data_IF_480432249600
#
_entry.id   IF_480432249600
#
_cell.length_a   1.000
_cell.length_b   1.000
_cell.length_c   1.000
_cell.angle_alpha   90.00
_cell.angle_beta   90.00
_cell.angle_gamma   90.00
#
_symmetry.space_group_name_H-M   'P 1'
#
loop_
_entity.id
_entity.type
_entity.pdbx_description
1 polymer ?
#
# COMPACT_ATOMS: atom_id res chain seq x y z
N UNK A 1 -1.57 -6.31 12.82
CA UNK A 1 -2.89 -7.08 11.60
C UNK A 1 -2.52 -8.25 11.16
N UNK A 2 -3.44 -9.39 10.87
CA UNK A 2 -2.69 -10.96 10.00
C UNK A 2 -2.95 -10.75 8.78
N UNK A 3 -2.25 -10.38 7.98
CA UNK A 3 -2.98 -10.26 6.20
C UNK A 3 -2.52 -12.43 6.10
N UNK A 4 -2.99 -12.93 5.13
CA UNK A 4 -3.01 -14.26 5.44
C UNK A 4 -2.84 -14.56 3.29
N UNK A 5 -1.53 -15.07 3.03
CA UNK A 5 -1.38 -15.62 1.81
C UNK A 5 -2.34 -16.66 1.42
N UNK A 6 -3.11 -17.27 2.66
CA UNK A 6 -4.01 -18.06 2.27
C UNK A 6 -5.55 -17.56 1.89
N UNK A 7 -5.88 -16.97 2.17
CA UNK A 7 -6.97 -15.89 2.09
C UNK A 7 -6.76 -15.45 0.60
N UNK A 8 -5.90 -15.07 -0.19
CA UNK A 8 -6.01 -14.61 -1.33
C UNK A 8 -5.78 -16.37 -1.96
N UNK A 9 -5.05 -17.37 -1.96
CA UNK A 9 -4.83 -18.57 -2.29
C UNK A 9 -6.42 -18.99 -2.54
N UNK A 10 -7.24 -18.83 -1.52
CA UNK A 10 -8.84 -19.12 -1.49
C UNK A 10 -9.42 -18.33 -2.30
N UNK A 11 -9.05 -17.47 -2.82
CA UNK A 11 -10.21 -16.68 -3.62
C UNK A 11 -10.48 -15.28 -3.07
N UNK A 12 -10.16 -15.32 -2.03
CA UNK A 12 -10.79 -14.11 -0.92
C UNK A 12 -9.81 -12.93 -1.58
N UNK A 13 -10.91 -12.14 -1.59
CA UNK A 13 -10.00 -10.29 -1.96
C UNK A 13 -10.13 -10.13 -0.11
N UNK A 14 -9.08 -9.61 -0.23
CA UNK A 14 -8.42 -8.77 1.63
C UNK A 14 -8.06 -7.43 1.07
N UNK A 15 -8.38 -6.48 2.01
CA UNK A 15 -8.00 -5.22 2.22
C UNK A 15 -7.34 -4.87 3.00
N UNK A 16 -5.94 -4.25 2.98
CA UNK A 16 -5.22 -3.90 4.25
C UNK A 16 -5.85 -2.71 4.55
N UNK A 17 -5.87 -2.62 6.38
CA UNK A 17 -6.11 -1.65 7.19
C UNK A 17 -5.28 -1.54 8.19
N UNK A 18 -5.17 -0.54 9.18
CA UNK A 18 -4.21 -0.28 9.91
C UNK A 18 -4.89 0.03 11.66
N UNK A 19 -6.55 -0.32 11.28
CA UNK A 19 -7.10 -0.40 12.92
C UNK A 19 -6.88 0.82 13.31
N UNK A 20 -6.69 2.03 12.94
CA UNK A 20 -5.87 2.95 13.69
C UNK A 20 -6.83 3.57 14.60
N UNK A 21 -6.20 3.80 15.79
CA UNK A 21 -5.20 3.99 16.50
C UNK A 21 -4.32 2.70 16.98
N UNK A 22 -4.64 1.76 16.80
CA UNK A 22 -3.89 0.57 17.42
C UNK A 22 -2.38 0.46 16.68
N UNK A 23 -2.07 1.41 15.51
CA UNK A 23 -0.92 1.16 14.75
C UNK A 23 -1.10 2.03 13.90
N UNK A 24 -0.13 2.59 13.78
CA UNK A 24 0.20 4.05 12.84
C UNK A 24 -0.20 3.95 11.17
N UNK A 25 -1.44 4.24 11.18
CA UNK A 25 -2.15 4.86 9.43
C UNK A 25 -1.14 4.36 8.12
N UNK A 26 0.13 4.99 8.66
CA UNK A 26 0.87 4.34 7.29
C UNK A 26 0.78 3.25 6.43
N UNK A 27 0.44 3.23 4.98
CA UNK A 27 0.44 1.76 4.52
C UNK A 27 1.76 0.98 4.09
N UNK A 28 3.01 2.36 4.45
CA UNK A 28 4.24 1.26 4.00
C UNK A 28 4.74 0.31 5.18
N UNK A 29 4.05 0.78 6.29
CA UNK A 29 4.32 -0.16 7.82
C UNK A 29 3.17 -1.70 7.43
N UNK A 30 2.17 -1.23 6.46
CA UNK A 30 1.59 -2.88 6.49
C UNK A 30 2.23 -3.56 5.80
N UNK A 31 2.67 -2.95 4.50
CA UNK A 31 2.89 -3.03 3.48
C UNK A 31 4.20 -4.09 3.82
N UNK A 32 5.28 -3.80 4.69
CA UNK A 32 6.44 -4.46 4.98
C UNK A 32 5.97 -5.48 5.60
N UNK A 33 5.06 -5.38 6.70
CA UNK A 33 4.47 -6.03 7.72
C UNK A 33 3.70 -8.05 6.70
N UNK A 34 3.50 -7.14 5.89
CA UNK A 34 2.79 -8.33 5.08
C UNK A 34 3.87 -8.88 4.09
N UNK A 35 4.89 -8.41 3.74
CA UNK A 35 6.01 -9.01 3.19
C UNK A 35 7.04 -9.79 3.92
N UNK A 36 6.87 -9.17 5.24
CA UNK A 36 8.42 -9.94 5.89
C UNK A 36 7.81 -10.62 6.92
N UNK A 37 6.62 -10.68 7.63
CA UNK A 37 5.57 -11.43 8.63
C UNK A 37 6.74 -11.45 9.74
N UNK A 38 6.99 -10.14 10.30
CA UNK A 38 8.18 -10.13 11.92
C UNK A 38 7.41 -9.04 12.45
N UNK A 39 7.26 -9.49 14.18
CA UNK A 39 7.02 -9.01 15.00
C UNK A 39 8.16 -7.92 15.31
N UNK A 40 7.86 -6.69 15.65
CA UNK A 40 8.65 -5.95 16.76
C UNK A 40 10.22 -6.65 17.06
N UNK A 41 9.49 -7.49 17.58
CA UNK A 41 10.94 -8.53 18.08
C UNK A 41 11.58 -9.03 17.51
N UNK A 42 11.30 -9.37 16.29
CA UNK A 42 12.16 -9.74 14.93
C UNK A 42 11.69 -11.34 14.97
N UNK A 43 10.70 -12.22 15.25
CA UNK A 43 9.99 -13.04 15.45
C UNK A 43 9.05 -13.50 14.01
N UNK A 44 9.14 -14.32 13.61
CA UNK A 44 8.38 -14.34 12.26
C UNK A 44 7.62 -15.25 12.94
N UNK A 45 5.78 -14.55 11.96
CA UNK A 45 4.91 -15.06 12.16
C UNK A 45 4.40 -15.44 11.20
N UNK A 46 4.40 -16.95 10.64
CA UNK A 46 3.54 -17.84 9.91
C UNK A 46 4.35 -17.49 8.85
N UNK A 47 5.88 -17.92 8.55
CA UNK A 47 6.40 -17.51 7.12
C UNK A 47 5.82 -17.94 5.89
N UNK A 48 5.04 -18.71 5.93
CA UNK A 48 3.69 -19.42 4.51
C UNK A 48 3.03 -18.45 4.15
N UNK A 49 3.01 -17.32 5.25
CA UNK A 49 1.53 -16.12 4.94
C UNK A 49 2.19 -15.13 4.45
N UNK A 50 3.75 -14.94 3.94
CA UNK A 50 3.81 -14.10 3.50
C UNK A 50 3.50 -13.65 2.03
N UNK A 51 3.37 -12.27 1.74
CA UNK A 51 2.76 -11.88 0.59
C UNK A 51 3.96 -11.41 -0.34
N UNK A 52 3.90 -11.60 -1.76
CA UNK A 52 4.64 -10.85 -2.75
C UNK A 52 4.45 -9.44 -2.40
N UNK A 53 5.64 -8.29 -3.22
CA UNK A 53 5.53 -6.95 -2.89
C UNK A 53 4.31 -6.67 -3.69
N UNK A 54 4.31 -7.04 -4.88
CA UNK A 54 3.11 -6.87 -5.50
C UNK A 54 1.95 -7.17 -4.82
N UNK A 55 1.71 -7.52 -4.44
CA UNK A 55 0.56 -8.05 -3.65
C UNK A 55 -0.04 -7.65 -2.07
N UNK A 56 0.88 -7.52 -1.62
CA UNK A 56 1.20 -6.77 -0.71
C UNK A 56 0.47 -4.99 -1.01
N UNK A 57 1.12 -4.49 -2.54
CA UNK A 57 0.99 -3.37 -2.39
C UNK A 57 -0.43 -3.39 -2.73
N UNK A 58 -1.16 -3.66 -3.06
CA UNK A 58 -2.45 -4.33 -3.96
C UNK A 58 -3.81 -4.14 -2.92
N UNK A 59 -3.04 -4.88 -1.20
CA UNK A 59 -3.93 -4.61 -0.06
C UNK A 59 -4.39 -3.06 0.22
N UNK A 60 -3.70 -2.28 -0.67
CA UNK A 60 -3.62 -0.67 -0.14
C UNK A 60 -4.52 0.34 -1.89
N UNK A 61 -4.61 -0.69 -2.44
CA UNK A 61 -4.62 -0.09 -4.16
C UNK A 61 -5.74 -0.64 -4.34
N UNK A 62 -5.67 -1.62 -5.23
CA UNK A 62 -7.02 -2.51 -6.25
C UNK A 62 -7.46 -3.07 -4.60
N UNK A 63 -7.34 -3.81 -4.36
CA UNK A 63 -7.82 -4.89 -3.37
C UNK A 63 -8.89 -4.08 -2.16
N UNK A 64 -8.16 -2.69 -1.55
CA UNK A 64 -8.79 -1.68 -0.95
C UNK A 64 -9.88 -1.07 -1.69
N UNK A 65 -9.78 -0.63 -2.73
CA UNK A 65 -11.14 -0.08 -3.65
C UNK A 65 -12.59 -0.85 -4.08
N UNK A 66 -11.62 -2.45 -4.39
CA UNK A 66 -12.99 -3.37 -4.71
C UNK A 66 -13.41 -3.67 -3.01
N UNK A 67 -13.07 -3.37 -2.04
CA UNK A 67 -13.91 -3.72 -0.49
C UNK A 67 -14.79 -2.27 -0.41
N UNK A 68 -14.69 -1.30 -1.03
CA UNK A 68 -15.16 0.33 -1.24
C UNK A 68 -16.74 0.23 -2.11
N UNK A 69 -16.26 -0.73 -2.74
CA UNK A 69 -17.14 -0.98 -4.42
C UNK A 69 -16.73 0.40 -5.17
N UNK A 70 -15.65 0.70 -5.16
CA UNK A 70 -14.96 1.49 -6.19
C UNK A 70 -13.89 1.54 -6.66
N UNK A 71 -14.01 -0.23 -7.35
CA UNK A 71 -12.60 -0.37 -8.25
C UNK A 71 -12.82 0.20 -9.67
N UNK A 72 -14.06 0.62 -10.38
CA UNK A 72 -14.24 1.07 -11.31
C UNK A 72 -13.52 2.67 -11.19
N UNK A 73 -13.91 3.00 -10.38
CA UNK A 73 -13.16 4.77 -10.19
C UNK A 73 -12.12 4.72 -9.64
N UNK A 74 -11.28 3.70 -8.81
CA UNK A 74 -10.21 4.20 -8.19
C UNK A 74 -9.07 2.88 -7.65
N UNK A 75 -8.44 2.97 -7.53
CA UNK A 75 -7.21 1.62 -7.18
C UNK A 75 -6.25 1.39 -8.15
N UNK A 76 -5.94 1.65 -9.15
CA UNK A 76 -5.39 2.03 -10.57
C UNK A 76 -5.03 2.84 -11.48
N UNK A 77 -3.82 3.34 -11.69
CA UNK A 77 -3.91 4.62 -12.87
C UNK A 77 -4.31 3.77 -14.19
N UNK A 78 -5.88 4.12 -14.88
CA UNK A 78 -6.40 3.52 -15.82
C UNK A 78 -7.24 4.79 -16.40
N UNK A 79 -7.66 4.31 -17.70
CA UNK A 79 -8.57 5.83 -18.50
C UNK A 79 -9.46 5.27 -18.05
N UNK A 80 -10.50 6.35 -17.85
CA UNK A 80 -11.89 6.73 -16.91
C UNK A 80 -12.08 6.93 -15.36
N UNK A 81 -10.70 6.30 -14.59
CA UNK A 81 -10.61 6.46 -13.37
C UNK A 81 -10.26 8.14 -13.23
N UNK A 82 -9.79 8.10 -11.44
CA UNK A 82 -9.58 9.05 -11.09
C UNK A 82 -8.06 8.80 -11.33
N UNK A 83 -7.35 10.28 -11.42
CA UNK A 83 -6.14 10.50 -11.20
C UNK A 83 -5.55 10.71 -9.97
N UNK A 84 -5.91 9.21 -9.14
CA UNK A 84 -5.37 9.44 -8.25
C UNK A 84 -4.01 8.63 -7.50
N UNK A 85 -2.95 9.05 -6.93
CA UNK A 85 -1.74 8.26 -6.90
C UNK A 85 -0.95 9.16 -6.03
N UNK A 86 0.29 8.58 -5.64
CA UNK A 86 1.19 9.34 -5.16
C UNK A 86 2.61 8.77 -5.82
N UNK A 87 3.68 9.90 -5.48
CA UNK A 87 5.14 9.87 -6.10
C UNK A 87 5.98 9.69 -4.69
N UNK A 88 6.65 8.10 -5.41
CA UNK A 88 7.46 7.98 -4.13
C UNK A 88 9.38 8.11 -4.44
N UNK A 89 9.77 8.10 -3.81
CA UNK A 89 11.40 8.62 -4.47
C UNK A 89 12.11 7.07 -4.27
N UNK A 90 11.36 5.77 -4.10
CA UNK A 90 11.55 4.38 -4.15
C UNK A 90 10.53 3.74 -4.01
N UNK A 91 10.86 2.61 -5.59
CA UNK A 91 9.49 1.82 -5.49
C UNK A 91 9.57 0.76 -4.09
N UNK A 92 8.39 0.64 -3.82
CA UNK A 92 8.16 -0.59 -2.89
C UNK A 92 8.07 -2.19 -3.47
N UNK A 93 8.19 -2.29 -4.35
CA UNK A 93 8.27 -3.40 -4.98
C UNK A 93 9.29 -3.73 -5.39
N UNK A 94 10.22 -3.05 -5.41
CA UNK A 94 11.97 -3.55 -5.35
C UNK A 94 13.06 -2.68 -4.30
N UNK A 95 12.18 -2.56 -3.30
CA UNK A 95 12.77 -2.02 -2.02
C UNK A 95 12.63 -3.39 -1.14
N UNK A 96 13.88 -3.41 -0.39
CA UNK A 96 14.21 -4.52 0.99
C UNK A 96 13.11 -4.46 1.70
N UNK A 97 12.27 -4.91 2.09
CA UNK A 97 10.89 -5.01 3.24
C UNK A 97 11.20 -3.98 4.78
N UNK A 98 12.35 -4.19 5.16
CA UNK A 98 12.83 -3.37 6.25
C UNK A 98 12.63 -1.77 6.26
N UNK A 99 13.52 -1.38 4.73
CA UNK A 99 13.61 0.03 4.10
C UNK A 99 11.97 0.46 3.39
N UNK A 100 11.11 0.02 3.25
CA UNK A 100 9.84 0.46 2.55
C UNK A 100 9.14 1.29 3.80
N UNK A 101 9.19 1.68 5.03
CA UNK A 101 8.72 2.40 5.71
C UNK A 101 9.66 3.96 5.54
N UNK A 102 10.71 3.70 5.05
CA UNK A 102 11.70 4.71 4.93
C UNK A 102 11.18 5.62 3.58
N UNK A 103 10.64 5.15 2.62
CA UNK A 103 10.05 5.79 1.54
C UNK A 103 9.54 7.16 1.56
N UNK A 104 9.83 8.13 1.28
CA UNK A 104 9.82 9.30 0.95
C UNK A 104 8.52 9.12 0.05
N UNK A 105 7.32 10.28 0.84
CA UNK A 105 5.88 10.60 -0.25
C UNK A 105 6.77 11.68 -1.09
N UNK A 106 7.06 12.10 -1.47
CA UNK A 106 7.10 12.96 -2.82
C UNK A 106 5.82 14.07 -2.93
N UNK A 107 4.79 13.12 -3.62
CA UNK A 107 3.53 13.72 -3.69
C UNK A 107 2.60 12.88 -3.57
N UNK A 108 1.42 13.71 -3.10
CA UNK A 108 -0.28 12.79 -3.27
C UNK A 108 -1.02 13.39 -4.21
N UNK A 109 -1.69 13.00 -5.34
CA UNK A 109 -2.62 13.61 -5.92
C UNK A 109 -4.03 12.78 -6.03
N UNK A 110 -5.06 13.86 -5.91
CA UNK A 110 -6.40 13.50 -6.02
C UNK A 110 -7.14 13.89 -6.95
N UNK A 111 -7.75 13.40 -7.47
CA UNK A 111 -8.58 13.71 -8.92
C UNK A 111 -7.86 14.58 -9.74
N UNK A 112 -6.63 14.28 -10.27
CA UNK A 112 -5.65 15.12 -10.87
C UNK A 112 -4.98 16.59 -9.88
N UNK A 113 -4.90 16.54 -8.87
CA UNK A 113 -4.64 17.97 -7.88
C UNK A 113 -3.88 17.73 -6.89
N UNK A 114 -2.60 17.84 -6.90
CA UNK A 114 -2.17 18.09 -6.14
C UNK A 114 -2.50 18.13 -4.61
N UNK A 115 -2.67 17.21 -4.01
CA UNK A 115 -2.74 18.23 -1.83
C UNK A 115 -1.14 17.83 -1.15
N UNK A 116 -0.85 17.21 -1.45
CA UNK A 116 0.94 17.19 -0.56
C UNK A 116 1.85 16.87 -1.61
N UNK A 117 3.04 17.94 -1.38
CA UNK A 117 4.56 17.85 -2.03
C UNK A 117 4.86 18.35 -1.27
N UNK A 118 6.51 17.58 -1.27
CA UNK A 118 7.55 17.51 -0.23
C UNK A 118 8.65 18.22 -0.94
N UNK A 119 8.74 18.50 -2.15
CA UNK A 119 9.13 19.66 -2.83
C UNK A 119 8.50 20.26 -4.08
N UNK A 120 8.85 21.08 -4.77
CA UNK A 120 7.91 21.71 -6.22
C UNK A 120 8.62 20.45 -7.01
N UNK A 121 7.79 19.31 -6.80
CA UNK A 121 7.94 18.35 -8.43
C UNK A 121 7.18 18.79 -9.35
N UNK A 122 6.03 19.01 -9.49
CA UNK A 122 5.26 19.66 -10.31
C UNK A 122 5.33 21.39 -10.81
N UNK A 123 6.12 21.85 -11.81
CA UNK A 123 5.94 23.25 -12.01
C UNK A 123 4.97 23.98 -11.75
N UNK A 124 5.12 25.35 -11.06
CA UNK A 124 3.51 25.68 -10.64
C UNK A 124 3.00 26.21 -11.39
N UNK A 125 1.84 26.06 -11.76
CA UNK A 125 0.74 26.84 -12.42
C UNK A 125 0.81 28.49 -12.36
#
# INVERSE_FOLDING_TARGET
>A
MVYRASASRAGITVAGSSDAPVITPDPRVGIRDAIARRTSDGRLLGPAERLPARDALALYTTQAAYACHRESEIGSLEPGKFADFVVLDASPLETAPERIPGIQVLATVLGGTPVHQSESIFPGR
#
